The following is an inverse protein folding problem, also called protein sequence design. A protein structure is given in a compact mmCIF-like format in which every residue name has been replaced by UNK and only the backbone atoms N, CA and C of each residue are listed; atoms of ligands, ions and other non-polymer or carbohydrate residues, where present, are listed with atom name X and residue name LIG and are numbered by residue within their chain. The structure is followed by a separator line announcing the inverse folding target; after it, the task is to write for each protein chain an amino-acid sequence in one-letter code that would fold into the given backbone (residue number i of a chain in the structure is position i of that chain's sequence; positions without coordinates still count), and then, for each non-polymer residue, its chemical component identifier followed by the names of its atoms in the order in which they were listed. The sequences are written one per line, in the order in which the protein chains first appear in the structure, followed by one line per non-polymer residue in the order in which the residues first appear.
data_IF_139857114053
#
_entry.id   IF_139857114053
#
_cell.length_a   1.000
_cell.length_b   1.000
_cell.length_c   1.000
_cell.angle_alpha   90.00
_cell.angle_beta   90.00
_cell.angle_gamma   90.00
#
_symmetry.space_group_name_H-M   'P 1'
#
loop_
_entity.id
_entity.type
_entity.pdbx_description
1 polymer ?
#
# COMPACT_ATOMS: atom_id res chain seq x y z
N UNK A 1 -5.79 11.75 26.83
CA UNK A 1 -6.10 12.14 25.61
C UNK A 1 -5.99 11.14 24.57
N UNK A 2 -7.71 10.01 25.23
CA UNK A 2 -7.98 9.46 24.24
C UNK A 2 -9.57 10.00 23.52
N UNK A 3 -9.25 11.36 22.53
CA UNK A 3 -10.76 11.70 22.20
C UNK A 3 -10.73 12.12 20.81
N UNK A 4 -10.23 10.51 20.45
CA UNK A 4 -10.52 10.43 18.49
C UNK A 4 -11.67 9.84 18.22
N UNK A 5 -12.88 10.68 17.35
CA UNK A 5 -13.70 9.92 17.12
C UNK A 5 -13.18 8.33 16.39
N UNK A 6 -14.49 7.35 16.72
CA UNK A 6 -14.61 6.18 16.21
C UNK A 6 -13.93 6.28 14.95
N UNK A 7 -14.67 6.65 14.31
CA UNK A 7 -14.29 6.89 12.61
C UNK A 7 -12.54 6.88 12.51
N UNK A 8 -11.68 8.16 13.29
CA UNK A 8 -10.11 8.15 13.42
C UNK A 8 -9.57 6.71 13.28
N UNK A 9 -9.89 5.81 14.45
CA UNK A 9 -9.60 4.73 15.04
C UNK A 9 -10.04 3.22 14.13
N UNK A 10 -10.76 3.30 13.43
CA UNK A 10 -11.35 2.62 12.46
C UNK A 10 -10.43 3.12 11.10
N UNK A 11 -10.14 4.05 10.65
CA UNK A 11 -9.05 4.78 9.42
C UNK A 11 -7.97 3.68 9.81
N UNK A 12 -7.55 4.25 11.03
CA UNK A 12 -6.03 4.01 11.39
C UNK A 12 -5.97 2.06 11.76
N UNK A 13 -6.39 1.40 11.86
CA UNK A 13 -6.67 0.02 11.90
C UNK A 13 -6.90 -0.52 10.49
N UNK A 14 -7.76 0.23 9.64
CA UNK A 14 -8.32 -0.37 8.18
C UNK A 14 -6.65 -0.48 7.60
N UNK A 15 -6.19 1.08 7.73
CA UNK A 15 -5.10 0.67 6.34
C UNK A 15 -3.73 0.53 7.08
N UNK A 16 -3.13 0.31 8.37
CA UNK A 16 -3.04 -0.58 9.29
C UNK A 16 -2.94 -2.03 8.37
N UNK A 17 -3.89 -2.60 8.99
CA UNK A 17 -4.19 -4.24 8.47
C UNK A 17 -4.13 -4.19 6.69
N UNK A 18 -4.18 -3.68 6.11
CA UNK A 18 -4.40 -3.26 4.39
C UNK A 18 -2.82 -3.38 4.05
N UNK A 19 -2.40 -2.33 4.96
CA UNK A 19 -0.26 -2.64 4.46
C UNK A 19 0.29 -3.62 5.16
N UNK A 20 -0.32 -4.42 6.26
CA UNK A 20 0.06 -5.41 7.27
C UNK A 20 0.03 -6.62 6.08
N UNK A 21 -1.46 -6.34 5.56
CA UNK A 21 -2.25 -7.55 4.62
C UNK A 21 -0.91 -7.66 3.17
N UNK A 22 -0.87 -6.48 3.16
CA UNK A 22 -0.29 -6.58 1.66
C UNK A 22 1.40 -7.16 1.78
N UNK A 23 1.72 -6.74 2.59
CA UNK A 23 3.41 -7.09 3.38
C UNK A 23 3.45 -8.27 3.27
N UNK A 24 2.53 -8.90 4.52
CA UNK A 24 2.62 -10.30 4.79
C UNK A 24 2.28 -10.78 3.24
N UNK A 25 1.61 -10.57 2.47
CA UNK A 25 0.88 -11.33 1.23
C UNK A 25 2.16 -11.37 0.69
N UNK A 26 2.84 -9.94 0.28
CA UNK A 26 3.83 -10.04 -0.16
C UNK A 26 5.08 -11.27 -0.41
N UNK A 27 5.15 -11.72 0.67
CA UNK A 27 6.29 -13.04 1.30
C UNK A 27 6.11 -14.31 0.12
N UNK A 28 4.66 -14.31 0.45
CA UNK A 28 4.08 -15.33 -0.47
C UNK A 28 3.82 -15.32 -1.67
N UNK A 29 3.75 -14.15 -2.22
CA UNK A 29 3.72 -14.31 -3.81
C UNK A 29 5.39 -14.46 -4.49
N UNK A 30 6.49 -13.87 -3.67
CA UNK A 30 7.48 -14.64 -3.77
C UNK A 30 7.86 -15.69 -4.36
N UNK A 31 6.66 -17.13 -3.76
CA UNK A 31 7.14 -18.34 -4.21
C UNK A 31 5.97 -18.68 -5.25
N UNK A 32 5.18 -17.76 -6.06
CA UNK A 32 5.02 -18.50 -7.34
C UNK A 32 6.11 -18.42 -8.49
N UNK A 33 5.50 -19.48 -9.28
CA UNK A 33 6.98 -20.09 -9.77
C UNK A 33 7.01 -19.60 -11.49
N UNK A 34 5.86 -19.28 -11.92
CA UNK A 34 5.85 -17.90 -12.98
C UNK A 34 6.69 -16.82 -12.79
N UNK A 35 7.32 -16.60 -13.84
CA UNK A 35 8.30 -15.24 -12.93
C UNK A 35 7.46 -13.71 -13.59
N UNK A 36 6.81 -13.82 -14.41
CA UNK A 36 6.13 -12.57 -14.91
C UNK A 36 4.98 -11.97 -14.31
N UNK A 37 3.95 -13.53 -13.76
CA UNK A 37 2.98 -13.28 -12.91
C UNK A 37 3.37 -12.72 -11.52
N UNK A 38 4.15 -13.15 -11.56
CA UNK A 38 5.17 -12.74 -10.15
C UNK A 38 5.71 -11.45 -9.95
N UNK A 39 5.92 -11.20 -10.81
CA UNK A 39 6.31 -9.73 -11.08
C UNK A 39 5.19 -8.89 -11.07
N UNK A 40 4.43 -8.84 -11.54
CA UNK A 40 2.70 -8.16 -11.71
C UNK A 40 2.47 -7.93 -9.82
N UNK A 41 2.31 -9.43 -9.45
CA UNK A 41 1.68 -9.18 -8.55
C UNK A 41 2.65 -8.44 -6.88
N UNK A 42 3.92 -8.55 -6.90
CA UNK A 42 5.09 -8.46 -6.23
C UNK A 42 4.73 -6.87 -6.40
N UNK A 43 4.48 -6.36 -7.31
CA UNK A 43 4.36 -4.75 -7.89
C UNK A 43 2.96 -4.03 -7.36
N UNK A 44 2.52 -5.19 -7.40
CA UNK A 44 1.02 -4.67 -6.97
C UNK A 44 0.71 -4.87 -5.55
N UNK A 45 1.15 -5.56 -5.08
CA UNK A 45 1.10 -5.97 -3.83
C UNK A 45 1.92 -4.59 -2.79
N UNK A 46 3.15 -4.45 -3.20
CA UNK A 46 3.97 -3.30 -2.95
C UNK A 46 3.46 -2.02 -2.98
N UNK A 47 2.87 -1.82 -4.26
CA UNK A 47 2.50 -0.70 -4.76
C UNK A 47 1.37 -0.30 -3.34
N UNK A 48 0.42 -1.07 -3.33
CA UNK A 48 -0.95 -1.21 -2.70
C UNK A 48 -0.51 -0.72 -1.37
N UNK A 49 0.32 -1.53 -0.82
CA UNK A 49 0.72 -1.87 0.89
C UNK A 49 1.47 -0.83 1.07
N UNK A 50 2.21 -0.08 0.26
CA UNK A 50 2.87 1.16 0.19
C UNK A 50 2.22 2.75 0.44
N UNK A 51 1.28 2.48 -0.45
CA UNK A 51 0.04 3.80 -0.29
C UNK A 51 -0.44 3.48 0.86
N UNK A 52 -0.93 2.27 1.02
CA UNK A 52 -1.73 2.22 2.48
C UNK A 52 -0.89 2.78 3.74
N UNK A 53 0.45 2.32 3.58
CA UNK A 53 1.35 3.01 4.92
C UNK A 53 1.49 4.68 4.95
N UNK A 54 1.98 5.27 3.68
CA UNK A 54 1.70 6.43 3.45
C UNK A 54 0.22 6.84 3.92
N UNK A 55 -0.67 6.84 3.57
CA UNK A 55 -1.96 7.33 4.18
C UNK A 55 -2.18 6.62 5.82
N UNK A 56 -1.34 5.89 6.61
CA UNK A 56 -1.57 5.50 7.54
C UNK A 56 -0.23 6.83 7.99
N UNK A 57 0.81 7.09 7.70
CA UNK A 57 1.70 7.93 7.97
C UNK A 57 0.82 9.59 7.98
N UNK A 58 -0.33 9.70 7.21
CA UNK A 58 -0.70 10.90 7.60
C UNK A 58 -1.74 11.17 8.79
N UNK A 59 -2.14 10.17 9.01
CA UNK A 59 -3.09 10.06 9.99
C UNK A 59 -2.17 9.98 11.39
N UNK A 60 -1.32 9.31 11.24
CA UNK A 60 -0.43 9.71 12.99
C UNK A 60 0.82 10.51 13.30
N UNK A 61 1.62 10.90 12.03
CA UNK A 61 2.19 11.95 12.36
C UNK A 61 1.98 12.98 12.03
N UNK A 62 2.13 13.74 13.58
CA UNK A 62 1.68 15.56 12.82
C UNK A 62 2.27 16.03 12.63
N UNK A 63 3.94 15.78 12.12
CA UNK A 63 4.97 16.63 11.65
C UNK A 63 4.41 17.18 9.89
N UNK A 64 4.44 18.55 9.68
CA UNK A 64 3.93 18.66 8.53
C UNK A 64 5.19 18.65 7.71
N UNK A 65 6.17 18.35 7.71
CA UNK A 65 6.93 18.06 6.35
C UNK A 65 6.62 16.26 5.96
N UNK A 66 6.79 15.77 6.99
CA UNK A 66 6.53 14.19 6.63
C UNK A 66 4.95 13.99 6.02
N UNK A 67 3.79 14.98 6.56
CA UNK A 67 3.12 14.95 5.49
C UNK A 67 3.03 15.31 4.32
N UNK A 68 3.40 15.85 3.51
CA UNK A 68 3.60 16.54 2.42
C UNK A 68 4.58 15.70 1.74
N UNK A 69 5.59 15.17 2.46
CA UNK A 69 6.59 14.28 1.42
C UNK A 69 5.55 12.53 1.33
N UNK A 70 4.54 12.20 2.90
CA UNK A 70 3.31 11.24 2.30
C UNK A 70 2.79 11.38 1.40
N UNK A 71 2.30 12.10 1.37
CA UNK A 71 0.99 12.93 0.23
C UNK A 71 1.86 12.87 -1.24
N UNK A 72 2.78 13.43 -1.10
CA UNK A 72 3.19 13.59 -3.06
C UNK A 72 3.96 12.08 -3.26
N UNK A 73 4.53 11.09 -2.31
CA UNK A 73 4.93 9.96 -2.58
C UNK A 73 3.71 8.73 -2.49
N UNK A 74 2.61 9.42 -1.52
CA UNK A 74 1.47 8.48 -2.18
C UNK A 74 0.51 8.88 -3.44
N UNK A 75 0.70 9.71 -4.23
CA UNK A 75 0.11 9.91 -4.98
C UNK A 75 1.37 9.05 -6.60
N UNK A 76 2.18 9.26 -6.40
CA UNK A 76 3.18 8.38 -7.19
C UNK A 76 3.31 6.97 -7.16
N UNK A 77 3.27 6.64 -5.91
CA UNK A 77 2.72 5.33 -5.54
C UNK A 77 1.22 4.82 -5.97
N UNK A 78 0.47 5.54 -5.58
CA UNK A 78 -1.34 5.41 -6.61
C UNK A 78 -1.34 5.07 -7.97
N UNK A 79 -0.32 6.30 -8.79
CA UNK A 79 -0.67 6.00 -10.04
C UNK A 79 0.23 4.67 -10.28
N UNK A 80 1.93 4.35 -9.74
CA UNK A 80 2.24 2.81 -9.87
C UNK A 80 1.45 1.71 -9.55
N UNK A 81 0.33 1.92 -8.93
CA UNK A 81 0.01 0.50 -8.73
C UNK A 81 -1.36 0.40 -9.88
N UNK A 82 -1.42 1.60 -10.75
CA UNK A 82 -2.10 1.26 -12.05
C UNK A 82 -1.10 0.06 -13.15
N UNK A 83 -0.01 0.83 -13.35
CA UNK A 83 1.17 0.39 -13.93
C UNK A 83 1.30 -1.26 -13.62
N UNK A 84 0.97 -1.67 -12.44
CA UNK A 84 1.59 -3.00 -11.98
C UNK A 84 0.59 -4.01 -12.39
N UNK A 85 -0.61 -3.13 -11.85
CA UNK A 85 -2.20 -3.99 -12.11
C UNK A 85 -1.94 -4.63 -13.79
N UNK A 86 -1.82 -3.37 -14.90
CA UNK A 86 -2.02 -3.76 -16.04
C UNK A 86 -1.12 -4.77 -17.14
N UNK A 87 0.08 -4.85 -15.93
CA UNK A 87 1.33 -5.84 -16.14
C UNK A 87 0.89 -6.44 -15.68
N UNK A 88 0.71 -6.79 -14.94
CA UNK A 88 0.23 -8.30 -14.15
C UNK A 88 -1.40 -9.12 -14.88
N UNK A 89 -2.30 -7.86 -15.57
CA UNK A 89 -3.21 -8.60 -16.53
C UNK A 89 -2.54 -9.29 -17.86
N UNK A 90 -1.57 -8.80 -18.22
CA UNK A 90 -1.23 -8.91 -19.30
C UNK A 90 0.15 -10.23 -19.38
N UNK A 91 0.47 -10.20 -17.91
CA UNK A 91 0.80 -11.91 -17.43
C UNK A 91 0.23 -12.69 -17.57
N UNK A 92 -1.15 -13.09 -17.08
CA UNK A 92 -1.85 -13.85 -16.63
C UNK A 92 -2.92 -14.04 -18.01
N UNK A 93 -2.38 -14.78 -18.81
CA UNK A 93 -2.40 -15.33 -19.98
C UNK A 93 -2.25 -17.13 -19.95
#
# INVERSE_FOLDING_TARGET
MLGGSIAFEIYVLAFGLAALGCFGTLARARRIEDRDTRRGLVGLLASSGGWAAFQLALLVVERPAVKYLAYEVSLVVGLATVGAWLYFCSAYT
#
